data_IF_520070921072
#
_entry.id   IF_520070921072
#
_cell.length_a   1.000
_cell.length_b   1.000
_cell.length_c   1.000
_cell.angle_alpha   90.00
_cell.angle_beta   90.00
_cell.angle_gamma   90.00
#
_symmetry.space_group_name_H-M   'P 1'
#
loop_
_entity.id
_entity.type
_entity.pdbx_description
1 polymer ?
#
# COMPACT_ATOMS: atom_id res chain seq x y z
N UNK A 1 -49.58 -25.49 30.14
CA UNK A 1 -48.19 -25.34 31.15
C UNK A 1 -46.78 -26.76 30.66
N UNK A 2 -46.07 -26.39 29.89
CA UNK A 2 -44.76 -26.57 29.80
C UNK A 2 -43.89 -25.55 29.44
N UNK A 3 -42.70 -25.12 29.82
CA UNK A 3 -41.89 -23.88 29.90
C UNK A 3 -40.92 -24.74 29.27
N UNK A 4 -39.97 -24.08 28.12
CA UNK A 4 -39.00 -24.32 27.63
C UNK A 4 -38.27 -23.32 26.94
N UNK A 5 -36.96 -23.11 27.78
CA UNK A 5 -35.66 -22.43 27.93
C UNK A 5 -35.30 -22.24 26.52
N UNK A 6 -35.59 -21.37 25.84
CA UNK A 6 -34.18 -21.15 24.70
C UNK A 6 -32.87 -20.82 25.86
N UNK A 7 -31.67 -21.28 25.11
CA UNK A 7 -30.57 -21.01 25.75
C UNK A 7 -29.80 -19.75 24.76
N UNK A 8 -30.45 -18.83 25.60
CA UNK A 8 -29.48 -17.53 25.15
C UNK A 8 -27.57 -18.01 25.35
N UNK A 9 -27.08 -18.02 24.43
CA UNK A 9 -25.91 -17.68 24.28
C UNK A 9 -24.99 -16.69 24.30
N UNK A 10 -25.05 -15.46 24.96
CA UNK A 10 -23.94 -14.90 25.24
C UNK A 10 -22.50 -14.76 25.13
N UNK A 11 -22.20 -14.56 23.88
CA UNK A 11 -21.08 -13.83 23.34
C UNK A 11 -20.01 -13.68 24.01
N UNK A 12 -18.04 -14.35 23.94
CA UNK A 12 -17.38 -13.90 24.04
C UNK A 12 -15.89 -14.99 23.66
N UNK A 13 -16.45 -15.14 22.60
CA UNK A 13 -15.23 -16.09 22.11
C UNK A 13 -14.18 -15.76 21.18
N UNK A 14 -15.11 -14.42 20.42
CA UNK A 14 -14.52 -14.08 18.64
C UNK A 14 -13.58 -12.93 18.63
N UNK A 15 -13.49 -12.22 19.97
CA UNK A 15 -12.52 -11.05 20.09
C UNK A 15 -11.22 -10.98 20.50
N UNK A 16 -11.22 -11.97 20.78
CA UNK A 16 -9.94 -12.62 21.89
C UNK A 16 -9.21 -13.41 20.59
N UNK A 17 -9.54 -14.64 19.30
CA UNK A 17 -9.04 -15.28 18.53
C UNK A 17 -8.33 -14.57 17.44
N UNK A 18 -9.63 -13.08 17.21
CA UNK A 18 -8.73 -11.91 16.11
C UNK A 18 -7.39 -11.41 15.91
N UNK A 19 -7.63 -10.96 17.93
CA UNK A 19 -6.07 -10.67 17.83
C UNK A 19 -5.05 -11.60 18.22
N UNK A 20 -5.49 -12.43 18.55
CA UNK A 20 -3.94 -13.96 18.83
C UNK A 20 -3.90 -14.13 16.94
N UNK A 21 -4.70 -13.79 15.97
CA UNK A 21 -4.37 -14.47 14.77
C UNK A 21 -3.09 -13.58 13.94
N UNK A 22 -3.46 -11.99 14.31
CA UNK A 22 -2.66 -10.68 14.46
C UNK A 22 -1.62 -10.63 14.38
N UNK A 23 -1.47 -11.08 15.72
CA UNK A 23 -0.28 -10.71 16.23
C UNK A 23 0.77 -12.02 15.98
N UNK A 24 -0.01 -13.42 15.69
CA UNK A 24 1.05 -14.50 15.30
C UNK A 24 1.23 -14.16 13.80
N UNK A 25 0.90 -13.34 12.85
CA UNK A 25 0.84 -13.08 11.33
C UNK A 25 2.45 -11.63 11.81
N UNK A 26 2.44 -10.72 12.57
CA UNK A 26 3.05 -10.35 12.88
C UNK A 26 4.45 -10.63 13.50
N UNK A 27 4.20 -12.04 14.38
CA UNK A 27 5.47 -12.49 15.47
C UNK A 27 6.22 -13.44 14.20
N UNK A 28 5.61 -13.61 12.71
CA UNK A 28 5.69 -14.32 11.92
C UNK A 28 6.47 -13.81 11.06
N UNK A 29 6.34 -12.43 11.09
CA UNK A 29 7.64 -11.68 10.24
C UNK A 29 8.51 -11.57 10.80
N UNK A 30 8.51 -11.32 11.82
CA UNK A 30 10.03 -11.32 12.77
C UNK A 30 10.79 -12.15 12.80
N UNK A 31 9.99 -13.09 12.80
CA UNK A 31 10.92 -14.60 13.28
C UNK A 31 11.76 -15.07 11.50
N UNK A 32 11.73 -14.70 10.98
CA UNK A 32 12.19 -15.02 9.62
C UNK A 32 13.73 -14.21 9.63
N UNK A 33 14.32 -13.40 10.55
CA UNK A 33 15.73 -12.88 10.41
C UNK A 33 16.27 -13.93 10.61
N UNK A 34 17.55 -14.47 10.25
CA UNK A 34 18.09 -15.87 10.40
C UNK A 34 19.03 -15.65 11.66
N UNK A 35 19.16 -16.30 12.80
CA UNK A 35 19.87 -16.34 13.84
C UNK A 35 20.73 -17.11 13.02
N UNK A 36 22.22 -16.25 13.15
CA UNK A 36 23.47 -16.85 12.62
C UNK A 36 23.90 -16.19 11.24
N UNK A 37 24.24 -14.91 11.21
CA UNK A 37 25.33 -14.18 10.75
C UNK A 37 26.58 -13.99 11.17
N UNK A 38 27.63 -14.68 11.08
CA UNK A 38 29.28 -14.33 11.77
C UNK A 38 29.28 -13.62 10.54
N UNK A 39 29.42 -12.34 10.43
CA UNK A 39 29.58 -11.15 9.61
C UNK A 39 30.43 -12.03 8.35
N UNK A 40 30.09 -12.88 7.68
CA UNK A 40 31.04 -12.77 6.18
C UNK A 40 30.43 -11.60 5.16
N UNK A 41 31.56 -10.73 4.79
CA UNK A 41 31.27 -9.58 3.97
C UNK A 41 30.57 -10.36 2.61
N UNK A 42 29.20 -9.68 2.64
CA UNK A 42 28.28 -10.47 1.54
C UNK A 42 29.24 -10.36 0.24
N UNK A 43 29.23 -10.81 -0.83
CA UNK A 43 29.84 -10.20 -1.77
C UNK A 43 28.67 -8.76 -2.56
N UNK A 44 29.37 -7.82 -3.13
CA UNK A 44 28.60 -6.77 -3.98
C UNK A 44 27.57 -7.43 -4.50
N UNK A 45 27.41 -8.72 -5.50
CA UNK A 45 26.38 -9.57 -5.65
C UNK A 45 25.17 -9.91 -5.10
N UNK A 46 25.60 -10.43 -4.34
CA UNK A 46 24.68 -11.26 -3.32
C UNK A 46 23.66 -10.12 -2.51
N UNK A 47 24.42 -8.68 -1.90
CA UNK A 47 23.90 -7.35 -1.49
C UNK A 47 22.78 -6.86 -2.84
N UNK A 48 23.32 -7.30 -3.53
CA UNK A 48 22.49 -6.64 -4.89
C UNK A 48 21.45 -7.24 -5.13
N UNK A 49 21.28 -8.88 -5.39
CA UNK A 49 20.23 -9.46 -4.84
C UNK A 49 19.40 -9.14 -4.36
N UNK A 50 19.45 -9.25 -2.99
CA UNK A 50 19.17 -9.21 -2.21
C UNK A 50 18.06 -7.50 -2.05
N UNK A 51 18.75 -7.01 -2.41
CA UNK A 51 18.31 -4.77 -2.54
C UNK A 51 16.87 -5.37 -3.73
N UNK A 52 17.37 -5.99 -5.03
CA UNK A 52 16.50 -6.07 -5.72
C UNK A 52 15.10 -7.01 -5.50
N UNK A 53 15.71 -8.25 -4.49
CA UNK A 53 14.42 -8.98 -4.04
C UNK A 53 13.27 -8.00 -3.32
N UNK A 54 14.06 -7.46 -2.25
CA UNK A 54 13.20 -6.50 -1.73
C UNK A 54 12.08 -5.71 -2.55
N UNK A 55 13.32 -5.23 -3.55
CA UNK A 55 12.50 -4.02 -4.71
C UNK A 55 11.13 -4.86 -5.03
N UNK A 56 11.26 -5.95 -5.32
CA UNK A 56 10.43 -7.07 -6.33
C UNK A 56 9.14 -7.34 -5.54
N UNK A 57 9.52 -7.70 -3.99
CA UNK A 57 8.21 -7.40 -2.91
C UNK A 57 7.32 -6.27 -3.31
N UNK A 58 7.98 -5.12 -2.90
CA UNK A 58 7.90 -4.00 -2.58
C UNK A 58 6.67 -3.63 -3.69
N UNK A 59 6.64 -4.03 -5.16
CA UNK A 59 6.39 -3.64 -6.14
C UNK A 59 4.97 -4.92 -5.93
N UNK A 60 5.16 -5.90 -5.58
CA UNK A 60 3.75 -6.88 -5.72
C UNK A 60 2.54 -6.34 -4.30
N UNK A 61 3.52 -5.71 -3.78
CA UNK A 61 2.73 -4.73 -2.35
C UNK A 61 2.03 -3.74 -2.87
N UNK A 62 2.81 -2.92 -3.80
CA UNK A 62 2.16 -1.83 -4.86
C UNK A 62 0.88 -2.14 -5.49
N UNK A 63 1.19 -3.19 -6.50
CA UNK A 63 0.11 -3.82 -7.48
C UNK A 63 -0.67 -4.53 -6.34
N UNK A 64 -0.89 -4.88 -4.98
CA UNK A 64 -2.00 -5.27 -4.70
C UNK A 64 -2.72 -4.21 -3.37
N UNK A 65 -2.19 -3.24 -3.21
CA UNK A 65 -2.50 -1.98 -2.78
C UNK A 65 -4.15 -1.30 -4.37
N UNK A 66 -3.09 -1.28 -5.01
CA UNK A 66 -3.92 -1.02 -6.97
C UNK A 66 -4.94 -2.31 -6.83
N UNK A 67 -4.71 -2.87 -6.61
CA UNK A 67 -6.32 -3.86 -7.27
C UNK A 67 -7.11 -4.03 -5.73
N UNK A 68 -6.65 -3.30 -4.94
CA UNK A 68 -7.15 -2.73 -3.66
C UNK A 68 -8.43 -1.51 -3.87
N UNK A 69 -7.54 -1.00 -4.35
CA UNK A 69 -8.09 0.73 -5.07
C UNK A 69 -9.32 0.62 -6.12
N UNK A 70 -8.83 -0.25 -7.08
CA UNK A 70 -9.76 -0.51 -8.24
C UNK A 70 -11.40 -1.11 -7.95
N UNK A 71 -11.27 -2.25 -7.10
CA UNK A 71 -12.31 -2.80 -6.15
C UNK A 71 -13.03 -2.01 -5.70
N UNK A 72 -12.31 -0.94 -5.17
CA UNK A 72 -12.88 0.08 -3.93
C UNK A 72 -13.96 1.28 -4.82
N UNK A 73 -13.04 1.56 -5.85
CA UNK A 73 -13.46 2.56 -7.04
C UNK A 73 -15.01 1.79 -7.77
N UNK A 74 -14.57 0.26 -8.14
CA UNK A 74 -15.68 0.07 -9.04
C UNK A 74 -17.16 0.01 -8.03
N UNK A 75 -16.38 -0.89 -6.20
CA UNK A 75 -17.69 -0.41 -5.60
C UNK A 75 -18.38 0.76 -5.60
N UNK A 76 -17.52 1.65 -5.70
CA UNK A 76 -18.34 3.15 -5.21
C UNK A 76 -19.31 3.49 -6.19
N UNK A 77 -18.77 3.31 -7.76
CA UNK A 77 -19.55 3.20 -9.39
C UNK A 77 -21.24 2.12 -9.07
N UNK A 78 -20.64 1.19 -8.68
CA UNK A 78 -22.39 0.40 -8.53
C UNK A 78 -23.08 1.04 -7.57
N UNK A 79 -22.73 1.77 -6.22
CA UNK A 79 -23.45 2.28 -5.39
C UNK A 79 -24.16 3.46 -6.12
N UNK A 80 -25.26 3.53 -7.01
CA UNK A 80 -25.88 4.70 -7.54
C UNK A 80 -27.03 4.85 -6.88
N UNK A 81 -27.48 5.85 -6.40
CA UNK A 81 -27.85 6.74 -5.30
C UNK A 81 -28.10 6.48 -3.91
N UNK A 82 -26.52 6.21 -3.67
CA UNK A 82 -26.07 5.98 -2.41
C UNK A 82 -24.74 7.10 -2.48
N UNK A 83 -24.46 8.01 -2.49
CA UNK A 83 -24.00 8.81 -3.00
C UNK A 83 -22.73 9.02 -1.30
N UNK A 84 -23.10 8.85 0.17
CA UNK A 84 -22.06 8.83 1.10
C UNK A 84 -21.37 7.30 1.34
N UNK A 85 -22.07 6.24 0.84
CA UNK A 85 -21.39 5.17 0.68
C UNK A 85 -20.34 4.84 -0.76
N UNK A 86 -20.62 5.82 -1.80
CA UNK A 86 -19.97 5.89 -3.24
C UNK A 86 -18.89 6.73 -2.57
N UNK A 87 -19.05 7.86 -1.34
CA UNK A 87 -17.84 9.04 -1.53
C UNK A 87 -16.99 8.03 -0.25
N UNK A 88 -17.26 7.16 0.55
CA UNK A 88 -16.41 6.77 1.36
C UNK A 88 -15.51 5.47 0.46
N UNK A 89 -15.99 4.91 -0.28
CA UNK A 89 -15.30 4.18 -1.07
C UNK A 89 -14.25 4.44 -1.97
N UNK A 90 -14.44 5.89 -2.75
CA UNK A 90 -14.07 6.24 -3.27
C UNK A 90 -12.34 6.97 -2.45
N UNK A 91 -12.82 7.77 -1.09
CA UNK A 91 -11.69 8.01 0.06
C UNK A 91 -10.89 6.76 -0.03
N UNK A 92 -11.62 5.39 0.47
CA UNK A 92 -10.77 4.62 0.92
C UNK A 92 -9.67 4.26 -0.63
N UNK A 93 -10.75 4.26 -1.80
CA UNK A 93 -9.88 4.04 -2.94
C UNK A 93 -8.35 4.71 -3.19
N UNK A 94 -8.27 6.22 -2.96
CA UNK A 94 -7.40 6.98 -2.99
C UNK A 94 -6.42 6.64 -1.85
N UNK A 95 -6.79 6.40 -0.55
CA UNK A 95 -5.46 5.88 0.57
C UNK A 95 -4.97 4.30 0.08
N UNK A 96 -5.73 3.59 -0.74
CA UNK A 96 -4.99 2.26 -1.55
C UNK A 96 -3.93 3.11 -2.22
N UNK A 97 -4.41 4.07 -3.27
CA UNK A 97 -3.85 4.71 -3.90
C UNK A 97 -1.90 5.26 -3.75
N UNK A 98 -2.51 5.97 -2.93
CA UNK A 98 -1.47 6.57 -1.77
C UNK A 98 -0.42 5.37 -0.83
N UNK A 99 -1.00 4.43 -0.71
CA UNK A 99 -0.23 2.99 0.21
C UNK A 99 0.62 2.22 -1.33
N UNK A 100 -0.03 2.54 -2.18
CA UNK A 100 0.79 2.28 -3.41
C UNK A 100 2.22 2.54 -4.09
N UNK A 101 1.53 4.42 -3.91
CA UNK A 101 2.58 5.29 -4.30
C UNK A 101 3.69 5.13 -3.46
N UNK A 102 3.39 4.83 -1.86
CA UNK A 102 4.79 5.06 -0.95
C UNK A 102 5.37 3.35 -0.95
N UNK A 103 5.12 2.01 -1.83
CA UNK A 103 5.46 1.01 -1.81
C UNK A 103 6.55 1.40 -3.33
N UNK A 104 6.03 2.08 -4.53
CA UNK A 104 7.09 2.16 -5.68
C UNK A 104 7.69 3.16 -5.06
N UNK A 105 7.88 3.57 -4.34
CA UNK A 105 8.95 4.82 -3.93
C UNK A 105 9.87 4.21 -3.00
N UNK A 106 9.43 3.35 -2.11
CA UNK A 106 10.77 2.49 -1.30
C UNK A 106 11.03 1.36 -2.70
N UNK A 107 10.25 0.46 -3.39
CA UNK A 107 10.72 -0.22 -4.27
C UNK A 107 12.00 0.36 -5.18
N UNK A 108 11.67 1.62 -5.62
CA UNK A 108 12.96 2.56 -6.90
C UNK A 108 13.90 2.79 -6.12
N UNK A 109 13.86 3.04 -4.92
CA UNK A 109 14.96 3.06 -3.57
C UNK A 109 16.00 2.32 -3.59
N UNK A 110 14.94 0.49 -3.63
CA UNK A 110 16.06 -0.07 -3.39
C UNK A 110 16.45 -0.90 -4.93
N UNK A 111 15.92 -0.67 -5.66
CA UNK A 111 16.50 -0.77 -6.80
C UNK A 111 17.81 0.34 -7.06
N UNK A 112 17.91 1.21 -7.22
CA UNK A 112 19.02 2.17 -6.75
C UNK A 112 20.28 1.79 -6.31
N UNK A 113 19.64 0.90 -4.92
CA UNK A 113 20.72 0.24 -4.58
C UNK A 113 21.32 -1.06 -4.83
N UNK A 114 20.45 -1.75 -5.64
CA UNK A 114 20.77 -2.82 -6.57
C UNK A 114 21.63 -2.75 -7.53
N UNK A 115 20.93 -1.26 -8.15
CA UNK A 115 22.39 -1.21 -9.16
C UNK A 115 23.97 -0.66 -8.80
N UNK A 116 23.89 0.25 -7.24
CA UNK A 116 24.99 0.34 -6.90
C UNK A 116 25.68 -0.95 -6.81
N UNK A 117 25.24 -1.60 -5.97
CA UNK A 117 25.60 -2.92 -5.49
C UNK A 117 26.45 -3.64 -6.98
N UNK A 118 25.90 -4.12 -8.27
CA UNK A 118 25.31 -4.56 -9.22
C UNK A 118 27.28 -3.99 -9.87
N UNK A 119 26.87 -2.41 -9.89
CA UNK A 119 28.07 -2.35 -10.40
C UNK A 119 29.42 -1.99 -9.53
N UNK A 120 29.11 -2.16 -8.48
CA UNK A 120 30.57 -2.27 -7.24
C UNK A 120 30.96 -3.64 -7.72
N UNK A 121 30.30 -4.88 -8.04
CA UNK A 121 30.42 -6.10 -8.67
C UNK A 121 30.67 -6.63 -9.53
N UNK A 122 30.97 -5.41 -10.49
CA UNK A 122 30.89 -5.52 -11.97
C UNK A 122 30.63 -5.96 -12.93
N UNK A 123 29.13 -5.75 -12.54
CA UNK A 123 28.09 -6.56 -13.37
C UNK A 123 27.00 -4.96 -13.72
N UNK A 124 28.04 -4.63 -15.06
CA UNK A 124 27.32 -2.90 -15.25
C UNK A 124 25.88 -3.24 -16.54
N UNK A 125 25.71 -4.60 -16.67
CA UNK A 125 24.00 -4.58 -17.58
C UNK A 125 23.56 -4.95 -16.95
N UNK A 126 23.73 -5.69 -15.77
CA UNK A 126 22.75 -5.83 -14.51
C UNK A 126 22.34 -4.56 -13.54
N UNK A 127 23.07 -3.79 -13.39
CA UNK A 127 23.26 -2.46 -12.93
C UNK A 127 22.65 -1.08 -13.67
N UNK A 128 22.36 -1.40 -14.95
CA UNK A 128 21.69 -0.53 -15.44
C UNK A 128 20.10 -1.23 -16.05
N UNK A 129 20.15 -2.73 -15.87
CA UNK A 129 18.38 -2.93 -15.46
C UNK A 129 17.87 -2.38 -14.33
N UNK A 130 18.64 -2.39 -13.25
CA UNK A 130 17.81 -2.36 -11.91
C UNK A 130 17.72 -0.74 -12.04
N UNK A 131 18.45 0.22 -12.83
CA UNK A 131 18.31 1.70 -12.61
C UNK A 131 17.26 1.96 -13.35
N UNK A 132 16.74 1.13 -14.22
CA UNK A 132 15.76 0.74 -15.44
C UNK A 132 14.20 0.61 -14.60
N UNK A 133 14.51 0.01 -13.75
CA UNK A 133 13.51 -1.01 -12.83
C UNK A 133 13.33 0.22 -12.09
N UNK A 134 14.46 0.81 -11.10
CA UNK A 134 14.33 1.72 -10.52
C UNK A 134 13.19 3.39 -11.24
N UNK A 135 13.47 3.51 -12.10
CA UNK A 135 13.07 4.99 -12.95
C UNK A 135 11.62 4.05 -13.45
N UNK A 136 11.41 2.67 -13.69
CA UNK A 136 9.95 2.57 -13.71
C UNK A 136 8.80 2.44 -12.55
N UNK A 137 9.48 1.90 -11.49
CA UNK A 137 9.13 2.29 -9.69
C UNK A 137 8.62 3.53 -9.84
N UNK A 138 9.81 4.69 -9.93
CA UNK A 138 9.35 5.79 -9.79
C UNK A 138 8.41 6.46 -10.37
N UNK A 139 7.90 6.09 -11.87
CA UNK A 139 6.93 6.20 -12.62
C UNK A 139 5.92 6.28 -12.17
N UNK A 140 5.59 4.83 -11.93
CA UNK A 140 4.69 4.18 -11.63
C UNK A 140 4.07 5.17 -9.99
N UNK A 141 5.07 4.83 -9.36
CA UNK A 141 4.65 6.10 -7.80
C UNK A 141 4.08 7.28 -8.34
N UNK A 142 4.45 8.09 -9.08
CA UNK A 142 4.19 9.46 -9.47
C UNK A 142 2.34 8.77 -10.09
N UNK A 143 2.62 8.29 -10.66
CA UNK A 143 0.77 7.44 -11.51
C UNK A 143 -0.15 7.49 -10.34
N UNK A 144 0.37 6.48 -10.07
CA UNK A 144 -0.65 6.03 -8.55
C UNK A 144 -0.50 7.21 -7.73
N UNK A 145 -0.14 7.84 -7.17
CA UNK A 145 -0.28 9.20 -6.85
C UNK A 145 -1.26 10.00 -7.01
N UNK A 146 -1.05 10.70 -8.39
CA UNK A 146 -2.03 11.33 -9.14
C UNK A 146 -3.27 10.64 -8.99
N UNK A 147 -3.40 9.45 -9.44
CA UNK A 147 -4.99 8.91 -9.61
C UNK A 147 -6.06 8.77 -8.27
N UNK A 148 -4.73 8.78 -7.28
CA UNK A 148 -5.10 8.78 -5.84
C UNK A 148 -5.85 10.45 -5.25
N UNK A 149 -5.30 11.21 -6.11
CA UNK A 149 -5.54 12.80 -5.91
C UNK A 149 -7.06 12.80 -6.55
N UNK A 150 -7.06 12.09 -7.71
CA UNK A 150 -8.27 12.38 -8.81
C UNK A 150 -9.52 11.56 -7.66
N UNK A 151 -8.69 10.12 -7.32
CA UNK A 151 -10.36 9.75 -6.56
C UNK A 151 -10.23 10.60 -5.21
N UNK A 152 -10.01 11.39 -4.55
CA UNK A 152 -10.24 12.23 -3.27
C UNK A 152 -11.39 13.38 -3.99
N UNK A 153 -10.82 13.94 -5.21
CA UNK A 153 -11.45 15.00 -5.79
C UNK A 153 -12.98 14.56 -6.35
N UNK A 154 -13.20 13.12 -6.81
CA UNK A 154 -14.55 12.70 -6.92
C UNK A 154 -15.19 12.64 -6.01
N UNK A 155 -14.47 12.22 -4.50
CA UNK A 155 -14.98 11.63 -3.15
C UNK A 155 -15.28 13.29 -2.93
N UNK A 156 -14.66 14.45 -3.16
CA UNK A 156 -15.22 15.68 -2.57
C UNK A 156 -16.38 15.81 -3.16
N UNK A 157 -16.95 15.71 -4.28
CA UNK A 157 -17.74 16.51 -5.04
C UNK A 157 -19.34 15.69 -4.46
N UNK A 158 -18.97 14.55 -4.36
CA UNK A 158 -19.94 13.30 -3.33
C UNK A 158 -20.28 14.23 -1.98
N UNK A 159 -19.33 14.06 -1.08
CA UNK A 159 -18.82 14.77 0.14
C UNK A 159 -19.51 16.29 0.15
N UNK A 160 -19.35 17.53 -0.62
CA UNK A 160 -20.02 18.38 -1.34
C UNK A 160 -21.55 18.20 -1.24
N UNK A 161 -21.81 17.56 -2.11
CA UNK A 161 -23.67 17.36 -2.49
C UNK A 161 -24.31 16.69 -1.40
N UNK A 162 -23.68 16.37 -0.29
CA UNK A 162 -24.48 15.46 0.26
C UNK A 162 -24.65 17.01 2.27
N UNK A 163 -23.63 17.63 1.77
CA UNK A 163 -23.62 18.66 2.77
C UNK A 163 -22.62 18.25 4.21
N UNK A 164 -21.87 16.90 3.66
CA UNK A 164 -21.08 16.21 4.72
C UNK A 164 -19.62 16.87 4.81
N UNK A 165 -19.45 18.28 5.23
CA UNK A 165 -18.69 19.36 5.01
C UNK A 165 -17.07 18.81 5.99
N UNK A 166 -16.99 17.75 7.17
CA UNK A 166 -15.91 17.73 7.92
C UNK A 166 -15.43 16.19 6.97
N UNK A 167 -16.30 15.51 6.02
CA UNK A 167 -15.61 14.58 5.25
C UNK A 167 -15.02 14.95 4.15
N UNK A 168 -15.41 16.39 3.46
CA UNK A 168 -14.72 17.38 2.62
C UNK A 168 -13.65 17.66 2.79
N UNK A 169 -13.68 18.21 3.50
CA UNK A 169 -12.15 18.77 4.51
C UNK A 169 -11.24 17.74 4.43
N UNK A 170 -11.47 16.80 4.65
CA UNK A 170 -10.45 15.50 4.83
C UNK A 170 -9.80 15.04 3.70
N UNK A 171 -10.92 14.77 2.58
CA UNK A 171 -10.41 14.22 1.18
C UNK A 171 -9.83 15.56 0.67
N UNK A 172 -10.06 16.55 0.83
CA UNK A 172 -9.09 17.82 0.02
C UNK A 172 -7.87 17.83 0.74
N UNK A 173 -8.07 17.72 2.03
CA UNK A 173 -6.29 17.64 2.56
C UNK A 173 -5.11 16.46 2.57
N UNK A 174 -6.24 15.22 2.10
CA UNK A 174 -5.45 13.99 1.26
C UNK A 174 -5.27 14.60 0.21
N UNK A 175 -5.95 14.85 -0.96
CA UNK A 175 -5.51 15.38 -1.95
C UNK A 175 -4.55 16.56 -2.37
N UNK A 176 -4.65 17.33 -1.20
CA UNK A 176 -3.20 18.51 -1.10
C UNK A 176 -1.97 17.87 -0.64
N UNK A 177 -2.04 17.04 0.15
CA UNK A 177 -0.70 16.58 0.38
C UNK A 177 0.17 15.33 -0.61
N UNK A 178 -1.29 14.61 -1.59
CA UNK A 178 -0.57 14.12 -2.26
C UNK A 178 -0.14 14.94 -3.33
N UNK A 179 -1.07 16.19 -3.77
CA UNK A 179 0.10 17.03 -4.86
C UNK A 179 1.48 17.64 -4.59
N UNK A 180 1.22 18.18 -2.99
CA UNK A 180 2.34 18.10 -2.27
C UNK A 180 4.06 17.43 -2.89
N UNK A 181 3.19 15.89 -2.76
CA UNK A 181 4.29 14.95 -2.77
C UNK A 181 4.78 15.37 -4.41
N UNK A 182 3.86 15.28 -5.22
CA UNK A 182 4.17 14.93 -6.56
C UNK A 182 5.00 16.37 -6.38
N UNK A 183 4.99 17.17 -6.28
CA UNK A 183 5.75 18.64 -6.14
C UNK A 183 7.23 18.68 -5.92
N UNK A 184 7.27 17.66 -4.90
CA UNK A 184 8.49 16.98 -4.47
C UNK A 184 9.78 15.98 -5.08
N UNK A 185 8.32 15.46 -5.90
CA UNK A 185 9.10 14.33 -6.89
C UNK A 185 9.51 14.81 -8.34
N UNK A 186 9.45 15.84 -8.06
CA UNK A 186 10.06 16.17 -9.93
C UNK A 186 11.74 15.87 -9.58
#
# INVERSE_FOLDING_TARGET
MRKDRRPRTTVAGGWLVKRSVTLLTMALLFSVLPQNYAAQRESPRQEAEQWEEVAKLRIQAARGHEVQAERKRDQAFRLVGNFMAAGDALDIAGDEKYLASEAYQIASKQWEKAAKAFKAGADPDKANDALGEAAAAWSAAKRTLREGADLYKIAEEQFENLGELDKKIKVIEKSARNIERLMEMR
#
